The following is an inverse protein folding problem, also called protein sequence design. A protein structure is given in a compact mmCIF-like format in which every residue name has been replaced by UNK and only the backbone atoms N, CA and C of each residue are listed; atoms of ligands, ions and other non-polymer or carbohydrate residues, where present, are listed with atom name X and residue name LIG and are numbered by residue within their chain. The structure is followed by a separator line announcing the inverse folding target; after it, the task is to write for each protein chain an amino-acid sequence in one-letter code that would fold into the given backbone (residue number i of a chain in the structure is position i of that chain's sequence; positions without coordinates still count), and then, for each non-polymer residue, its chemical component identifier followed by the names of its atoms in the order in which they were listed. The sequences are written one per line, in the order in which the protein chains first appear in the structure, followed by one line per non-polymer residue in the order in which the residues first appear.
data_IF_313571329083
#
_entry.id   IF_313571329083
#
_cell.length_a   1.000
_cell.length_b   1.000
_cell.length_c   1.000
_cell.angle_alpha   90.00
_cell.angle_beta   90.00
_cell.angle_gamma   90.00
#
_symmetry.space_group_name_H-M   'P 1'
#
loop_
_entity.id
_entity.type
_entity.pdbx_description
1 polymer ?
#
# COMPACT_ATOMS: atom_id res chain seq x y z
N UNK A 1 -2.98 16.02 11.71
CA UNK A 1 -2.07 15.45 11.23
C UNK A 1 -1.16 15.83 11.97
N UNK A 2 -0.61 15.22 13.56
CA UNK A 2 0.24 15.31 14.38
C UNK A 2 1.61 15.12 13.86
N UNK A 3 2.81 16.00 13.53
CA UNK A 3 3.87 15.57 13.10
C UNK A 3 4.49 15.57 14.01
N UNK A 4 5.74 14.79 14.59
CA UNK A 4 6.68 14.94 15.45
C UNK A 4 7.70 15.90 14.75
N UNK A 5 8.30 17.09 15.42
CA UNK A 5 9.58 17.28 15.42
C UNK A 5 11.35 16.98 14.88
N UNK A 6 11.30 16.49 13.59
CA UNK A 6 12.57 15.56 13.33
C UNK A 6 14.01 16.54 13.71
N UNK A 7 13.68 17.72 13.77
CA UNK A 7 15.02 18.43 13.81
C UNK A 7 14.60 18.97 15.86
N UNK A 8 16.14 18.63 16.05
CA UNK A 8 16.41 18.72 17.74
C UNK A 8 17.58 19.34 17.81
N UNK A 9 18.23 21.01 18.31
CA UNK A 9 19.24 21.70 18.20
C UNK A 9 19.61 21.75 16.91
N UNK A 10 19.44 22.21 15.65
CA UNK A 10 19.34 21.89 14.29
C UNK A 10 19.88 20.98 13.42
N UNK A 11 19.96 19.95 14.28
CA UNK A 11 20.57 18.08 14.20
C UNK A 11 19.43 17.91 13.35
N UNK A 12 19.46 16.90 12.00
CA UNK A 12 18.47 15.73 11.90
C UNK A 12 18.89 14.66 12.71
N UNK A 13 17.92 14.60 13.94
CA UNK A 13 17.97 13.63 14.68
C UNK A 13 17.36 12.30 14.17
N UNK A 14 16.54 12.24 13.03
CA UNK A 14 15.97 11.32 12.57
C UNK A 14 15.50 11.05 10.95
N UNK A 15 16.33 10.10 10.31
CA UNK A 15 16.06 10.65 8.81
C UNK A 15 14.49 10.40 8.14
N UNK A 16 13.66 10.03 9.52
CA UNK A 16 12.11 9.21 8.73
C UNK A 16 11.16 10.31 9.47
N UNK A 17 9.83 10.35 8.85
CA UNK A 17 8.47 11.05 9.34
C UNK A 17 7.79 9.90 10.03
N UNK A 18 7.10 9.64 11.16
CA UNK A 18 6.40 9.36 11.74
C UNK A 18 5.09 10.09 11.81
N UNK A 19 3.97 9.25 11.50
CA UNK A 19 2.81 9.58 10.35
C UNK A 19 1.33 8.99 11.34
N UNK A 20 0.20 9.07 11.93
CA UNK A 20 -0.75 8.50 12.46
C UNK A 20 -1.92 8.51 11.01
N UNK A 21 -2.35 7.80 10.18
CA UNK A 21 -3.14 8.36 9.36
C UNK A 21 -4.20 6.96 9.30
N UNK A 22 -5.63 7.73 8.95
CA UNK A 22 -6.77 6.49 8.91
C UNK A 22 -6.82 6.00 7.76
N UNK A 23 -6.93 4.98 7.70
CA UNK A 23 -7.23 3.77 6.50
C UNK A 23 -8.55 3.54 6.10
N UNK A 24 -9.22 3.32 5.32
CA UNK A 24 -10.34 1.66 5.56
C UNK A 24 -9.72 1.07 4.60
N UNK A 25 -9.75 -0.02 5.90
CA UNK A 25 -9.26 -1.68 5.99
C UNK A 25 -10.49 -2.21 5.28
N UNK A 26 -11.50 -1.72 4.67
CA UNK A 26 -12.27 -2.64 3.44
C UNK A 26 -11.89 -3.00 1.78
N UNK A 27 -11.21 -2.08 1.94
CA UNK A 27 -10.62 -1.64 0.64
C UNK A 27 -8.76 -2.25 0.51
N UNK A 28 -8.46 -2.46 -0.14
CA UNK A 28 -6.95 -2.77 -0.77
C UNK A 28 -5.84 -1.90 -0.22
N UNK A 29 -5.04 -2.50 0.43
CA UNK A 29 -4.21 -1.73 1.14
C UNK A 29 -3.20 -1.03 -0.23
N UNK A 30 -3.42 -0.06 -0.10
CA UNK A 30 -2.12 0.65 -1.07
C UNK A 30 -0.77 0.09 -0.87
N UNK A 31 0.00 -0.21 -2.34
CA UNK A 31 1.15 -0.55 -2.42
C UNK A 31 2.43 0.80 -2.06
N UNK A 32 2.04 1.86 -2.54
CA UNK A 32 2.30 2.99 -3.02
C UNK A 32 1.96 4.32 -3.54
N UNK A 33 2.64 5.33 -3.92
CA UNK A 33 1.80 6.48 -4.14
C UNK A 33 3.00 7.16 -5.21
N UNK A 34 2.98 7.89 -6.07
CA UNK A 34 3.47 8.73 -6.58
C UNK A 34 3.34 10.26 -5.86
N UNK A 35 4.80 10.64 -5.81
CA UNK A 35 4.75 11.59 -4.86
C UNK A 35 5.85 12.72 -6.17
N UNK A 36 4.99 13.85 -5.98
CA UNK A 36 5.28 14.88 -7.18
C UNK A 36 7.02 15.48 -6.39
N UNK A 37 7.59 15.73 -7.19
CA UNK A 37 8.92 16.49 -6.73
C UNK A 37 9.22 17.95 -7.68
N UNK A 38 9.91 19.05 -7.32
CA UNK A 38 10.03 20.22 -7.82
C UNK A 38 10.80 19.88 -8.94
N UNK A 39 11.11 18.99 -9.87
CA UNK A 39 11.84 19.21 -11.04
C UNK A 39 10.93 17.96 -11.84
N UNK A 40 9.74 17.94 -11.99
CA UNK A 40 8.50 17.23 -12.56
C UNK A 40 8.56 15.73 -12.63
N UNK A 41 9.88 15.74 -11.97
CA UNK A 41 9.77 14.34 -11.69
C UNK A 41 9.00 13.26 -10.59
N UNK A 42 8.21 12.33 -11.09
CA UNK A 42 7.74 11.49 -9.89
C UNK A 42 8.23 10.35 -9.37
N UNK A 43 8.40 10.46 -7.81
CA UNK A 43 8.67 9.21 -7.59
C UNK A 43 8.13 8.34 -7.09
N UNK A 44 8.16 6.94 -7.71
CA UNK A 44 7.02 6.03 -6.66
C UNK A 44 7.62 5.81 -5.24
N UNK A 45 7.15 5.58 -4.59
CA UNK A 45 7.22 5.54 -2.71
C UNK A 45 6.89 4.21 -2.12
N UNK A 46 7.36 2.94 -2.05
CA UNK A 46 6.82 1.64 -1.81
C UNK A 46 6.26 2.02 -0.50
N UNK A 47 5.08 1.36 0.13
CA UNK A 47 4.42 0.96 1.35
C UNK A 47 5.13 -0.30 1.56
N UNK A 48 5.75 -0.70 2.41
CA UNK A 48 5.63 -1.39 3.22
C UNK A 48 5.09 -1.78 4.97
N UNK A 49 4.80 -2.89 4.98
CA UNK A 49 3.38 -2.88 5.80
C UNK A 49 3.90 -3.66 6.92
N UNK A 50 4.16 -3.46 8.24
CA UNK A 50 4.52 -4.60 9.24
C UNK A 50 3.36 -5.06 10.25
N UNK A 51 3.62 -6.74 10.60
CA UNK A 51 2.40 -6.79 11.47
C UNK A 51 0.95 -7.44 11.14
N UNK A 52 0.85 -6.81 9.95
CA UNK A 52 -0.55 -7.64 8.54
C UNK A 52 -0.75 -8.73 8.47
N UNK A 53 0.16 -9.90 8.82
CA UNK A 53 0.11 -11.21 8.03
C UNK A 53 -1.08 -12.14 8.81
N UNK A 54 -1.55 -12.06 9.72
CA UNK A 54 -2.39 -12.73 10.25
C UNK A 54 -3.66 -12.55 9.83
N UNK A 55 -3.97 -11.25 9.15
CA UNK A 55 -4.90 -11.14 8.80
C UNK A 55 -5.64 -10.22 7.15
N UNK A 56 -4.36 -10.28 6.41
CA UNK A 56 -4.41 -9.79 5.49
C UNK A 56 -4.59 -11.02 4.54
N UNK A 57 -5.42 -10.15 3.40
CA UNK A 57 -5.67 -11.15 2.17
C UNK A 57 -4.72 -11.38 1.25
N UNK A 58 -3.99 -12.04 0.82
CA UNK A 58 -2.90 -12.47 -0.71
C UNK A 58 -3.87 -12.26 -1.60
N UNK A 59 -5.38 -12.96 -1.93
CA UNK A 59 -6.12 -12.48 -2.79
C UNK A 59 -6.34 -10.97 -3.18
N UNK A 60 -7.21 -10.69 -2.10
CA UNK A 60 -7.34 -9.31 -2.50
C UNK A 60 -6.88 -7.83 -1.86
N UNK A 61 -5.57 -8.25 -0.77
CA UNK A 61 -4.87 -7.35 -0.43
C UNK A 61 -5.86 -6.40 0.35
N UNK A 62 -7.09 -6.97 1.28
CA UNK A 62 -7.75 -6.02 2.05
C UNK A 62 -7.35 -6.78 3.66
N UNK A 63 -7.56 -6.12 4.88
CA UNK A 63 -7.49 -6.95 6.11
C UNK A 63 -8.83 -7.19 6.40
N UNK A 64 -8.68 -7.97 7.34
CA UNK A 64 -9.70 -8.59 7.84
C UNK A 64 -10.53 -10.27 7.64
N UNK A 65 -9.50 -10.65 6.65
CA UNK A 65 -9.48 -12.23 6.32
C UNK A 65 -8.64 -12.67 5.88
N UNK A 66 -8.22 -14.27 5.98
CA UNK A 66 -7.07 -15.14 5.34
C UNK A 66 -7.35 -15.15 3.89
N UNK A 67 -6.69 -16.11 2.95
CA UNK A 67 -6.63 -16.29 1.69
C UNK A 67 -7.89 -17.45 1.67
N UNK A 68 -7.36 -18.31 2.98
CA UNK A 68 -8.42 -19.21 3.17
C UNK A 68 -9.87 -19.60 2.83
N UNK A 69 -10.29 -17.76 3.53
CA UNK A 69 -11.46 -17.92 4.07
C UNK A 69 -12.26 -16.57 3.01
N UNK A 70 -11.25 -15.87 2.04
CA UNK A 70 -11.59 -15.28 0.64
C UNK A 70 -12.38 -15.52 -0.32
N UNK A 71 -13.93 -15.65 0.30
CA UNK A 71 -14.88 -16.01 -1.20
C UNK A 71 -14.74 -15.60 -2.48
N UNK A 72 -14.04 -14.52 -2.59
CA UNK A 72 -14.15 -13.58 -3.88
C UNK A 72 -12.64 -14.06 -4.86
N UNK A 73 -13.26 -13.93 -6.34
CA UNK A 73 -12.20 -14.30 -7.11
C UNK A 73 -10.80 -13.67 -7.12
N UNK A 74 -9.60 -14.91 -7.37
CA UNK A 74 -8.73 -14.41 -7.44
C UNK A 74 -8.29 -12.37 -7.79
N UNK A 75 -7.88 -11.58 -7.74
CA UNK A 75 -7.55 -10.62 -7.99
C UNK A 75 -5.86 -10.71 -8.19
N UNK A 76 -5.54 -10.45 -9.63
CA UNK A 76 -4.48 -11.27 -10.05
C UNK A 76 -3.20 -10.05 -9.37
N UNK A 77 -2.09 -10.12 -9.05
CA UNK A 77 -0.98 -9.90 -8.26
C UNK A 77 -0.21 -9.33 -9.70
N UNK A 78 -0.65 -7.74 -9.56
CA UNK A 78 -0.01 -7.04 -11.04
C UNK A 78 2.07 -6.46 -10.34
N UNK A 79 3.08 -6.97 -10.78
CA UNK A 79 4.22 -7.03 -10.42
C UNK A 79 4.52 -5.53 -11.09
N UNK A 80 3.88 -5.43 -12.38
CA UNK A 80 3.43 -3.94 -13.12
C UNK A 80 3.66 -2.47 -11.71
N UNK A 81 4.99 -1.94 -11.47
CA UNK A 81 4.61 -0.73 -10.50
C UNK A 81 3.64 0.55 -11.42
N UNK A 82 3.39 0.82 -12.66
CA UNK A 82 2.33 1.07 -13.42
C UNK A 82 0.92 0.95 -12.83
N UNK A 83 0.73 -0.25 -12.52
CA UNK A 83 -0.98 -0.56 -12.52
C UNK A 83 -0.83 -1.28 -11.08
N UNK A 84 -2.30 -1.08 -10.39
CA UNK A 84 -2.42 -1.31 -9.16
C UNK A 84 -2.21 -3.25 -9.00
N UNK A 85 -1.25 -3.08 -7.71
CA UNK A 85 -0.95 -4.39 -7.31
C UNK A 85 -2.16 -5.39 -7.25
N UNK A 86 -2.97 -4.96 -7.01
CA UNK A 86 -4.36 -6.13 -7.16
C UNK A 86 -5.49 -5.06 -8.14
N UNK A 87 -5.76 -6.47 -8.98
CA UNK A 87 -6.97 -6.09 -9.87
C UNK A 87 -7.68 -7.00 -10.63
N UNK A 88 -9.06 -7.04 -10.66
CA UNK A 88 -10.08 -7.86 -11.41
C UNK A 88 -9.10 -8.68 -12.33
N UNK A 89 -8.94 -9.16 -12.20
CA UNK A 89 -8.76 -10.23 -13.27
C UNK A 89 -9.77 -9.87 -14.54
N UNK A 90 -8.92 -9.78 -15.67
CA UNK A 90 -10.09 -9.36 -16.66
C UNK A 90 -10.34 -10.72 -17.44
N UNK A 91 -11.93 -11.04 -16.86
CA UNK A 91 -12.77 -12.30 -17.51
C UNK A 91 -12.66 -12.00 -18.98
N UNK A 92 -11.53 -12.03 -19.85
CA UNK A 92 -11.33 -12.34 -21.44
C UNK A 92 -11.13 -13.54 -22.03
N UNK A 93 -11.70 -14.20 -22.43
CA UNK A 93 -12.19 -15.57 -23.19
C UNK A 93 -10.93 -16.81 -23.19
N UNK A 94 -11.80 -17.60 -23.02
CA UNK A 94 -11.25 -19.20 -24.26
C UNK A 94 -12.47 -19.88 -23.95
N UNK A 95 -12.79 -19.79 -24.99
CA UNK A 95 -14.07 -21.26 -25.07
C UNK A 95 -14.28 -22.08 -24.52
#
# INVERSE_FOLDING_TARGET
METENPRLNDTLQRMFLRVRVTVNITRPLPTGFWLATQNHQTLWVDFKYERIQDSYCLNYGVLGHTKKECSSPMAVASWDHMQPKYGLGNEQGMD
#
